data_IF_190434365115
#
_entry.id   IF_190434365115
#
_cell.length_a   1.000
_cell.length_b   1.000
_cell.length_c   1.000
_cell.angle_alpha   90.00
_cell.angle_beta   90.00
_cell.angle_gamma   90.00
#
_symmetry.space_group_name_H-M   'P 1'
#
loop_
_entity.id
_entity.type
_entity.pdbx_description
1 polymer ?
#
# COMPACT_ATOMS: atom_id res chain seq x y z
N UNK A 1 -25.92 -14.38 -11.15
CA UNK A 1 -26.54 -13.34 -10.50
C UNK A 1 -26.26 -12.30 -10.26
N UNK A 2 -26.66 -10.52 -10.36
CA UNK A 2 -25.94 -9.70 -10.36
C UNK A 2 -25.89 -9.29 -8.90
N UNK A 3 -24.70 -8.88 -8.36
CA UNK A 3 -24.82 -8.30 -7.40
C UNK A 3 -24.70 -6.78 -7.11
N UNK A 4 -24.82 -5.95 -5.45
CA UNK A 4 -25.22 -4.84 -5.72
C UNK A 4 -24.46 -3.78 -6.13
N UNK A 5 -23.51 -3.97 -6.90
CA UNK A 5 -22.96 -2.90 -7.43
C UNK A 5 -22.98 -2.28 -8.50
N UNK A 6 -24.37 -2.75 -9.28
CA UNK A 6 -25.50 -2.03 -10.86
C UNK A 6 -25.29 -0.75 -10.91
N UNK A 7 -25.91 -0.60 -9.35
CA UNK A 7 -26.00 1.06 -9.34
C UNK A 7 -24.57 2.42 -8.84
N UNK A 8 -23.52 1.35 -8.76
CA UNK A 8 -22.36 2.59 -8.54
C UNK A 8 -21.78 3.40 -9.54
N UNK A 9 -21.20 4.74 -9.88
CA UNK A 9 -20.88 5.24 -10.71
C UNK A 9 -19.63 4.96 -11.20
N UNK A 10 -18.47 4.42 -10.14
CA UNK A 10 -17.45 4.37 -10.75
C UNK A 10 -16.99 3.18 -11.51
N UNK A 11 -16.30 3.39 -12.92
CA UNK A 11 -16.28 2.25 -13.47
C UNK A 11 -15.47 1.32 -12.83
N UNK A 12 -14.34 1.00 -11.79
CA UNK A 12 -13.93 0.13 -11.22
C UNK A 12 -15.02 -0.91 -10.39
N UNK A 13 -15.77 -0.03 -9.83
CA UNK A 13 -16.72 -0.89 -9.26
C UNK A 13 -17.69 -2.08 -10.25
N UNK A 14 -18.20 -1.22 -11.42
CA UNK A 14 -18.68 -1.49 -12.06
C UNK A 14 -18.26 -2.88 -13.05
N UNK A 15 -17.05 -2.88 -12.96
CA UNK A 15 -15.80 -4.07 -13.64
C UNK A 15 -16.27 -5.45 -12.68
N UNK A 16 -16.96 -5.28 -11.41
CA UNK A 16 -17.02 -6.78 -10.17
C UNK A 16 -18.63 -7.14 -10.45
N UNK A 17 -19.65 -6.46 -11.12
CA UNK A 17 -20.92 -6.49 -10.94
C UNK A 17 -21.35 -7.65 -11.50
N UNK A 18 -20.76 -8.22 -12.69
CA UNK A 18 -21.25 -10.04 -12.54
C UNK A 18 -20.03 -10.72 -12.10
N UNK A 19 -19.23 -10.90 -11.23
CA UNK A 19 -18.74 -11.30 -10.26
C UNK A 19 -19.45 -12.29 -9.11
N UNK A 20 -19.17 -13.65 -9.25
CA UNK A 20 -19.84 -14.51 -8.35
C UNK A 20 -20.12 -14.23 -6.45
N UNK A 21 -18.79 -12.98 -6.20
CA UNK A 21 -18.77 -12.81 -4.62
C UNK A 21 -20.49 -11.66 -4.38
N UNK A 22 -20.85 -11.96 -3.56
CA UNK A 22 -22.13 -10.89 -3.27
C UNK A 22 -21.73 -9.53 -3.09
N UNK A 23 -21.18 -8.92 -3.97
CA UNK A 23 -20.48 -7.69 -3.64
C UNK A 23 -21.41 -6.60 -2.80
N UNK A 24 -21.35 -5.54 -1.95
CA UNK A 24 -21.95 -4.68 -1.65
C UNK A 24 -20.68 -3.35 -1.96
N UNK A 25 -21.10 -1.99 -2.76
CA UNK A 25 -20.99 -0.83 -2.08
C UNK A 25 -20.31 -0.48 -0.65
N UNK A 26 -19.70 0.03 -0.09
CA UNK A 26 -19.42 0.72 1.21
C UNK A 26 -20.88 1.84 1.45
N UNK A 27 -21.44 1.32 2.61
CA UNK A 27 -22.46 1.82 3.06
C UNK A 27 -23.33 1.51 4.22
N UNK A 28 -24.21 2.24 4.99
CA UNK A 28 -25.45 1.27 5.75
C UNK A 28 -26.15 0.25 5.33
N UNK A 29 -25.88 0.12 4.30
CA UNK A 29 -27.16 -1.51 3.69
C UNK A 29 -25.70 -2.62 4.68
N UNK A 30 -24.55 -2.60 4.06
CA UNK A 30 -23.68 -3.78 3.69
C UNK A 30 -23.05 -3.86 5.41
N UNK A 31 -22.77 -3.17 6.29
CA UNK A 31 -22.71 -2.33 7.53
C UNK A 31 -24.04 -3.07 8.33
N UNK A 32 -24.93 -2.35 8.37
CA UNK A 32 -26.55 -3.29 8.76
C UNK A 32 -26.62 -5.27 8.93
N UNK A 33 -26.40 -5.37 7.61
CA UNK A 33 -26.02 -6.68 7.01
C UNK A 33 -25.24 -7.51 7.90
N UNK A 34 -24.14 -6.86 8.03
CA UNK A 34 -22.86 -7.66 8.96
C UNK A 34 -22.90 -7.79 10.51
N UNK A 35 -24.09 -6.76 10.61
CA UNK A 35 -24.48 -6.40 12.32
C UNK A 35 -25.26 -7.38 12.41
N UNK A 36 -26.34 -7.72 11.42
CA UNK A 36 -27.56 -8.46 11.77
C UNK A 36 -27.15 -9.65 11.40
N UNK A 37 -26.46 -10.06 10.75
CA UNK A 37 -25.87 -11.58 10.62
C UNK A 37 -24.65 -11.54 11.83
N UNK A 38 -24.01 -11.11 12.50
CA UNK A 38 -23.02 -11.06 13.03
C UNK A 38 -21.78 -12.20 12.19
N UNK A 39 -21.37 -11.68 11.43
CA UNK A 39 -20.78 -11.84 10.04
C UNK A 39 -19.51 -10.60 10.25
N UNK A 40 -18.40 -10.92 9.98
CA UNK A 40 -17.22 -10.20 9.68
C UNK A 40 -17.35 -9.72 7.94
N UNK A 41 -17.03 -8.67 8.17
CA UNK A 41 -16.85 -7.89 7.00
C UNK A 41 -15.77 -8.18 6.08
N UNK A 42 -15.74 -8.56 4.73
CA UNK A 42 -14.29 -8.37 4.14
C UNK A 42 -14.30 -7.54 3.56
N UNK A 43 -13.04 -6.29 3.30
CA UNK A 43 -13.25 -5.27 2.34
C UNK A 43 -12.29 -4.90 1.53
N UNK A 44 -12.73 -4.96 0.31
CA UNK A 44 -11.29 -5.38 -0.47
C UNK A 44 -11.42 -3.84 -1.63
N UNK A 45 -10.60 -2.97 -1.11
CA UNK A 45 -9.87 -1.53 -1.60
C UNK A 45 -9.16 -1.54 -2.92
N UNK A 46 -9.67 -0.93 -4.06
CA UNK A 46 -8.67 -1.00 -5.01
C UNK A 46 -8.96 0.44 -5.90
N UNK A 47 -8.22 0.21 -7.41
CA UNK A 47 -8.39 1.50 -8.18
C UNK A 47 -8.13 0.91 -9.35
N UNK A 48 -8.85 1.38 -10.78
CA UNK A 48 -8.71 0.87 -12.14
C UNK A 48 -7.62 0.85 -13.01
N UNK A 49 -6.60 1.77 -12.52
CA UNK A 49 -5.05 1.85 -12.95
C UNK A 49 -4.13 0.24 -11.93
N UNK A 50 -5.17 -0.53 -11.04
CA UNK A 50 -4.20 -0.70 -10.18
C UNK A 50 -4.19 -2.67 -10.77
N UNK A 51 -2.96 -2.75 -10.88
CA UNK A 51 -2.34 -4.10 -11.36
C UNK A 51 -2.73 -5.30 -10.92
N UNK A 52 -2.28 -5.45 -9.29
CA UNK A 52 -2.53 -6.63 -8.80
C UNK A 52 -4.01 -6.68 -8.11
N UNK A 53 -4.96 -5.63 -8.29
CA UNK A 53 -6.21 -5.74 -8.45
C UNK A 53 -6.93 -6.52 -9.17
N UNK A 54 -6.50 -6.04 -10.45
CA UNK A 54 -7.34 -6.98 -11.44
C UNK A 54 -6.87 -8.38 -11.39
N UNK A 55 -5.31 -9.19 -10.97
CA UNK A 55 -4.83 -10.39 -10.64
C UNK A 55 -5.92 -10.80 -9.85
N UNK A 56 -5.82 -10.14 -8.67
CA UNK A 56 -6.82 -10.55 -7.45
C UNK A 56 -8.02 -11.17 -7.95
N UNK A 57 -8.40 -9.94 -9.04
CA UNK A 57 -10.11 -10.48 -9.31
C UNK A 57 -10.00 -11.35 -10.02
N UNK A 58 -9.53 -11.56 -11.28
CA UNK A 58 -9.32 -12.97 -11.97
C UNK A 58 -9.06 -14.16 -11.16
N UNK A 59 -8.18 -14.43 -10.68
CA UNK A 59 -7.52 -15.65 -9.99
C UNK A 59 -8.59 -15.68 -8.58
N UNK A 60 -9.05 -15.41 -8.08
CA UNK A 60 -9.90 -15.24 -6.68
C UNK A 60 -11.52 -14.36 -6.71
N UNK A 61 -12.02 -13.50 -7.61
CA UNK A 61 -13.22 -12.92 -7.49
C UNK A 61 -13.66 -13.48 -8.21
N UNK A 62 -13.57 -14.07 -8.98
CA UNK A 62 -14.27 -15.11 -10.27
C UNK A 62 -14.26 -16.20 -10.30
N UNK A 63 -13.55 -16.88 -8.99
CA UNK A 63 -13.66 -18.32 -8.90
C UNK A 63 -14.78 -18.55 -7.75
N UNK A 64 -15.73 -19.49 -7.76
CA UNK A 64 -17.09 -19.32 -7.90
C UNK A 64 -16.72 -20.61 -6.27
N UNK A 65 -15.78 -21.06 -5.99
CA UNK A 65 -15.24 -21.86 -4.46
C UNK A 65 -15.27 -20.74 -3.80
N UNK A 66 -14.32 -19.70 -4.43
CA UNK A 66 -13.78 -18.39 -3.40
C UNK A 66 -14.96 -17.78 -2.73
N UNK A 67 -15.81 -17.40 -4.01
CA UNK A 67 -16.83 -16.64 -4.11
C UNK A 67 -18.05 -17.39 -3.01
N UNK A 68 -18.40 -18.53 -2.97
CA UNK A 68 -19.29 -18.99 -2.19
C UNK A 68 -18.63 -19.37 -0.31
N UNK A 69 -17.75 -19.21 -0.12
CA UNK A 69 -16.57 -19.07 0.61
C UNK A 69 -17.52 -17.46 1.38
N UNK A 70 -16.77 -16.54 0.78
CA UNK A 70 -16.86 -15.34 0.62
C UNK A 70 -18.68 -14.89 0.96
N UNK A 71 -19.57 -15.52 0.17
CA UNK A 71 -20.48 -15.37 0.72
C UNK A 71 -21.43 -15.90 1.70
N UNK A 72 -20.89 -17.00 2.15
CA UNK A 72 -21.24 -17.74 3.01
C UNK A 72 -20.67 -16.97 4.47
N UNK A 73 -19.19 -16.50 4.57
CA UNK A 73 -19.15 -16.56 5.98
C UNK A 73 -18.98 -14.87 6.12
N UNK A 74 -18.78 -14.01 5.26
CA UNK A 74 -18.78 -12.56 5.26
C UNK A 74 -19.37 -11.86 4.31
N UNK A 75 -19.25 -10.63 5.13
CA UNK A 75 -20.05 -9.25 3.96
C UNK A 75 -19.03 -8.97 3.35
N UNK A 76 -19.06 -8.94 2.17
CA UNK A 76 -17.97 -8.35 1.16
C UNK A 76 -18.34 -7.34 0.79
N UNK A 77 -17.39 -6.55 0.67
CA UNK A 77 -17.41 -5.25 0.59
C UNK A 77 -16.54 -4.22 -0.67
N UNK A 78 -16.97 -3.95 -1.80
CA UNK A 78 -15.53 -3.59 -2.65
C UNK A 78 -15.90 -1.75 -2.63
N UNK A 79 -14.58 -1.07 -2.38
CA UNK A 79 -14.46 0.33 -2.45
C UNK A 79 -13.58 0.23 -3.42
N UNK A 80 -14.04 1.65 -4.40
CA UNK A 80 -13.07 1.99 -4.80
C UNK A 80 -12.22 3.10 -4.34
N UNK A 81 -10.88 3.58 -4.26
CA UNK A 81 -9.87 4.49 -3.39
C UNK A 81 -10.38 6.05 -4.24
N UNK A 82 -10.92 6.02 -5.99
CA UNK A 82 -10.37 7.31 -6.17
C UNK A 82 -11.89 7.84 -6.20
N UNK A 83 -12.78 7.34 -5.66
CA UNK A 83 -13.73 7.52 -4.99
C UNK A 83 -13.94 7.79 -3.55
N UNK A 84 -13.33 7.25 -2.54
CA UNK A 84 -13.57 6.95 -1.18
C UNK A 84 -11.68 6.86 -0.63
N UNK A 85 -11.27 7.98 -0.83
CA UNK A 85 -9.54 7.93 -0.49
C UNK A 85 -9.62 8.60 0.89
N UNK A 86 -10.86 8.90 1.89
CA UNK A 86 -10.71 8.62 3.45
C UNK A 86 -10.49 7.48 3.62
N UNK A 87 -11.39 6.30 3.15
CA UNK A 87 -11.78 4.91 3.43
C UNK A 87 -10.01 4.25 3.15
N UNK A 88 -9.92 4.24 1.84
CA UNK A 88 -8.08 3.96 1.56
C UNK A 88 -7.32 4.57 3.01
N UNK A 89 -7.03 5.70 2.98
CA UNK A 89 -6.32 6.03 4.23
C UNK A 89 -6.42 5.63 5.93
N UNK A 90 -7.59 5.27 6.26
CA UNK A 90 -7.84 4.52 7.72
C UNK A 90 -7.40 3.14 7.19
N UNK A 91 -7.85 2.29 6.27
CA UNK A 91 -7.69 0.76 6.02
C UNK A 91 -5.88 0.33 5.93
N UNK A 92 -5.70 1.65 5.15
CA UNK A 92 -4.35 1.33 4.34
C UNK A 92 -3.31 1.69 6.15
N UNK A 93 -3.53 2.38 6.55
CA UNK A 93 -2.70 2.36 8.28
C UNK A 93 -3.42 1.81 8.86
N UNK A 94 -4.44 0.76 9.02
CA UNK A 94 -4.29 -0.64 9.84
C UNK A 94 -3.99 -1.96 9.01
N UNK A 95 -3.65 -2.32 7.67
CA UNK A 95 -2.67 -2.81 7.11
C UNK A 95 -1.28 -2.71 7.51
N UNK A 96 -1.28 -1.67 7.53
CA UNK A 96 0.64 -1.12 7.77
C UNK A 96 0.80 -1.49 9.34
N UNK A 97 0.25 -0.97 10.04
CA UNK A 97 -0.01 -1.70 11.78
C UNK A 97 -0.28 -3.01 11.40
N UNK A 98 -0.47 -4.17 11.01
CA UNK A 98 -0.71 -5.33 11.01
C UNK A 98 0.44 -6.09 10.35
N UNK A 99 0.83 -5.39 9.58
CA UNK A 99 1.53 -6.30 8.18
C UNK A 99 3.17 -5.45 8.53
N UNK A 100 3.28 -4.53 8.82
CA UNK A 100 4.50 -3.52 8.42
C UNK A 100 4.57 -3.00 7.41
N UNK A 101 3.07 -3.38 6.67
CA UNK A 101 4.18 -2.86 4.87
C UNK A 101 2.53 -2.66 4.55
N UNK A 102 2.06 -1.88 2.95
CA UNK A 102 0.53 -1.67 3.23
C UNK A 102 1.17 -1.82 0.86
N UNK A 103 0.01 -1.56 0.43
CA UNK A 103 -0.46 -1.69 -0.73
C UNK A 103 -1.86 -1.89 -1.15
N UNK A 104 -2.16 -2.24 -2.24
CA UNK A 104 -3.38 -2.45 -3.17
C UNK A 104 -3.11 -3.98 -4.10
N UNK A 105 -3.98 -4.83 -4.42
CA UNK A 105 -5.41 -4.60 -3.61
C UNK A 105 -5.12 -4.45 -2.23
N UNK A 106 -6.07 -3.93 -1.57
CA UNK A 106 -6.09 -4.07 0.34
C UNK A 106 -7.17 -4.59 0.24
N UNK A 107 -6.86 -5.60 1.46
CA UNK A 107 -7.85 -6.92 1.55
C UNK A 107 -7.89 -7.21 3.02
N UNK A 108 -8.87 -6.59 3.42
CA UNK A 108 -9.05 -5.91 4.93
C UNK A 108 -10.10 -6.73 5.89
N UNK A 109 -10.13 -7.22 6.89
CA UNK A 109 -11.14 -8.21 7.61
C UNK A 109 -11.96 -7.31 8.58
N UNK A 110 -12.44 -6.90 9.24
CA UNK A 110 -13.71 -6.21 9.84
C UNK A 110 -14.50 -6.94 11.07
N UNK A 111 -14.80 -6.09 11.92
CA UNK A 111 -15.78 -6.75 13.00
C UNK A 111 -16.67 -6.11 11.98
N UNK A 112 -18.44 -6.62 12.32
CA UNK A 112 -19.59 -5.85 11.74
C UNK A 112 -19.51 -4.54 12.51
N UNK A 113 -18.87 -3.74 12.97
CA UNK A 113 -18.88 -2.54 13.77
C UNK A 113 -17.59 -1.31 12.47
N UNK A 114 -17.12 -2.46 11.85
CA UNK A 114 -16.35 -2.08 10.50
C UNK A 114 -14.66 -1.76 10.98
N UNK A 115 -14.23 -2.21 12.36
CA UNK A 115 -13.14 -2.11 13.17
C UNK A 115 -12.07 -3.16 12.31
N UNK A 116 -10.66 -2.91 12.25
CA UNK A 116 -10.22 -3.99 11.43
C UNK A 116 -9.44 -4.67 12.60
N UNK A 117 -9.53 -5.96 12.39
CA UNK A 117 -8.85 -7.02 12.70
C UNK A 117 -7.29 -7.44 12.31
N UNK A 118 -7.41 -7.89 11.00
CA UNK A 118 -6.88 -9.08 10.21
C UNK A 118 -6.71 -7.62 8.89
N UNK A 119 -5.31 -7.71 7.77
CA UNK A 119 -5.30 -7.84 6.86
C UNK A 119 -4.02 -8.25 6.17
N UNK A 120 -3.41 -7.75 4.85
CA UNK A 120 -3.17 -8.05 4.44
C UNK A 120 -3.15 -6.95 2.77
N UNK A 121 -2.34 -7.12 1.61
CA UNK A 121 -2.09 -6.93 0.03
C UNK A 121 -3.15 -8.11 -0.56
N UNK A 122 -2.41 -8.79 -1.44
CA UNK A 122 -2.43 -9.54 -2.30
C UNK A 122 -2.47 -11.06 -1.63
N UNK A 123 -3.62 -11.92 -1.92
CA UNK A 123 -3.48 -13.15 -1.43
C UNK A 123 -3.46 -14.24 -2.81
N UNK A 124 -2.76 -14.93 -3.11
CA UNK A 124 -3.09 -15.81 -3.90
C UNK A 124 -4.56 -16.89 -3.82
N UNK A 125 -4.35 -17.54 -5.27
CA UNK A 125 -5.65 -18.47 -5.39
C UNK A 125 -4.97 -19.55 -4.48
N UNK A 126 -3.77 -19.88 -4.23
CA UNK A 126 -2.77 -20.92 -4.05
C UNK A 126 -1.74 -20.47 -3.53
N UNK A 127 -1.05 -20.93 -2.20
CA UNK A 127 0.09 -20.86 -1.09
C UNK A 127 1.21 -20.90 -2.36
N UNK A 128 1.87 -19.28 -2.32
CA UNK A 128 3.05 -18.89 -3.05
C UNK A 128 3.81 -17.82 -2.76
N UNK A 129 5.02 -18.32 -2.69
CA UNK A 129 6.15 -17.27 -2.23
C UNK A 129 5.80 -16.76 -0.66
N UNK A 130 5.78 -17.67 -0.65
CA UNK A 130 5.81 -17.22 1.73
C UNK A 130 4.15 -16.75 1.75
N UNK A 131 3.58 -16.26 0.72
CA UNK A 131 1.70 -15.97 1.39
C UNK A 131 0.88 -17.45 0.99
N UNK A 132 -0.01 -17.24 2.07
CA UNK A 132 -0.85 -17.93 2.00
C UNK A 132 -1.70 -18.07 0.84
N UNK A 133 -2.61 -19.08 0.87
CA UNK A 133 -3.74 -18.93 -0.17
C UNK A 133 -4.84 -18.56 0.28
N UNK A 134 -5.49 -17.83 -0.57
CA UNK A 134 -6.71 -16.80 -0.24
C UNK A 134 -7.64 -17.64 0.78
N UNK A 135 -7.92 -18.68 -0.16
CA UNK A 135 -9.03 -19.88 0.49
C UNK A 135 -8.75 -20.08 2.04
N UNK A 136 -7.15 -20.45 2.29
CA UNK A 136 -6.97 -20.51 4.01
C UNK A 136 -6.99 -19.66 4.51
N UNK A 137 -6.41 -18.32 4.27
CA UNK A 137 -6.99 -17.03 4.69
C UNK A 137 -8.30 -16.98 5.31
N UNK A 138 -9.22 -16.88 4.25
CA UNK A 138 -10.66 -16.80 4.43
C UNK A 138 -11.61 -17.82 5.37
N UNK A 139 -10.93 -19.10 5.44
CA UNK A 139 -11.11 -20.09 6.27
C UNK A 139 -10.82 -20.02 8.02
N UNK A 140 -9.40 -19.46 7.92
CA UNK A 140 -8.81 -19.29 9.12
C UNK A 140 -9.17 -18.09 10.10
N UNK A 141 -9.60 -16.71 9.32
CA UNK A 141 -10.60 -15.72 9.73
C UNK A 141 -11.59 -16.19 10.15
N UNK A 142 -12.74 -16.85 9.70
CA UNK A 142 -14.15 -16.99 10.10
C UNK A 142 -14.17 -18.12 10.71
N UNK A 143 -12.62 -18.97 11.16
CA UNK A 143 -12.97 -20.02 12.32
C UNK A 143 -12.90 -18.85 13.65
N UNK A 144 -11.31 -18.10 13.62
CA UNK A 144 -11.05 -16.93 14.39
C UNK A 144 -12.18 -16.50 14.79
N UNK A 145 -12.94 -16.01 14.03
CA UNK A 145 -14.43 -14.89 13.97
C UNK A 145 -15.12 -16.08 15.26
N UNK A 146 -15.64 -16.92 14.93
CA UNK A 146 -16.32 -18.48 15.59
C UNK A 146 -16.21 -18.75 16.82
N UNK A 147 -14.60 -19.21 16.64
CA UNK A 147 -14.15 -19.70 17.87
C UNK A 147 -13.12 -18.84 18.51
N UNK A 148 -12.80 -17.97 18.08
CA UNK A 148 -11.83 -17.53 19.45
C UNK A 148 -11.78 -15.28 19.27
N UNK A 149 -13.31 -15.48 19.54
CA UNK A 149 -13.74 -14.00 19.52
C UNK A 149 -13.09 -12.98 20.02
N UNK A 150 -12.90 -13.45 21.05
CA UNK A 150 -11.61 -12.52 22.30
C UNK A 150 -10.73 -12.17 21.72
N UNK A 151 -9.98 -12.89 21.27
CA UNK A 151 -8.63 -12.71 20.64
C UNK A 151 -8.75 -11.54 19.38
N UNK A 152 -9.97 -12.40 18.39
CA UNK A 152 -9.97 -11.22 17.45
C UNK A 152 -10.82 -9.55 18.05
N UNK A 153 -11.29 -9.45 19.05
CA UNK A 153 -11.70 -7.95 19.46
C UNK A 153 -10.23 -7.56 20.49
N UNK A 154 -9.65 -8.13 20.85
CA UNK A 154 -8.40 -7.91 21.37
C UNK A 154 -7.55 -7.30 20.45
N UNK A 155 -7.18 -7.82 19.26
CA UNK A 155 -6.46 -7.24 18.51
C UNK A 155 -7.04 -6.28 17.33
N UNK A 156 -8.74 -5.79 17.29
CA UNK A 156 -9.13 -4.92 16.95
C UNK A 156 -9.18 -3.31 17.71
N UNK A 157 -8.70 -3.83 18.80
CA UNK A 157 -8.77 -2.70 19.90
C UNK A 157 -7.40 -2.58 19.86
N UNK A 158 -6.55 -3.17 19.78
CA UNK A 158 -4.57 -2.86 19.58
C UNK A 158 -4.79 -2.20 18.25
N UNK A 159 -5.19 -2.27 16.92
CA UNK A 159 -5.62 -1.80 16.02
C UNK A 159 -5.92 -0.24 16.07
N UNK A 160 -7.09 -0.27 16.85
CA UNK A 160 -7.85 0.82 17.27
C UNK A 160 -6.95 2.04 17.67
N UNK A 161 -6.41 1.84 18.46
CA UNK A 161 -5.17 2.28 19.54
C UNK A 161 -3.98 3.03 18.77
N UNK A 162 -3.27 1.63 18.18
CA UNK A 162 -2.18 2.21 17.30
C UNK A 162 -2.98 3.73 15.78
N UNK A 163 -4.12 3.24 15.40
CA UNK A 163 -4.92 4.22 14.90
C UNK A 163 -5.24 5.32 15.49
N UNK A 164 -5.49 5.71 16.51
CA UNK A 164 -5.93 6.86 17.44
C UNK A 164 -4.28 7.40 17.96
N UNK A 165 -3.45 6.53 18.42
CA UNK A 165 -2.23 7.08 18.43
C UNK A 165 -1.44 7.88 17.62
N UNK A 166 -1.33 7.30 15.89
CA UNK A 166 -1.12 8.13 15.01
C UNK A 166 -1.86 8.99 14.53
N UNK A 167 -3.31 9.13 14.48
CA UNK A 167 -4.18 10.59 14.26
C UNK A 167 -3.77 11.60 15.19
N UNK A 168 -3.77 11.46 16.23
CA UNK A 168 -3.39 12.03 17.59
C UNK A 168 -1.92 12.87 17.31
N UNK A 169 -1.03 12.07 16.87
CA UNK A 169 0.26 12.43 16.69
C UNK A 169 0.36 13.33 15.21
N UNK A 170 -0.67 13.03 14.37
CA UNK A 170 -1.03 13.89 13.71
C UNK A 170 -0.41 15.63 13.80
N UNK A 171 0.28 16.35 13.26
CA UNK A 171 0.87 17.77 13.89
C UNK A 171 -0.02 18.52 13.04
N UNK A 172 -1.25 18.30 12.86
CA UNK A 172 -2.25 19.26 12.26
C UNK A 172 -3.45 19.72 13.33
N UNK A 173 -3.20 19.43 14.25
CA UNK A 173 -4.38 19.82 15.65
C UNK A 173 -3.37 19.89 16.85
N UNK A 174 -2.40 20.33 17.17
CA UNK A 174 -1.72 20.54 18.40
C UNK A 174 -0.44 21.58 17.90
N UNK A 175 -0.86 22.95 18.16
CA UNK A 175 -0.20 24.05 18.21
C UNK A 175 1.72 23.55 18.65
N UNK A 176 2.14 24.26 17.48
CA UNK A 176 3.49 24.33 17.43
C UNK A 176 4.59 23.77 18.73
N UNK A 177 4.57 22.22 18.35
CA UNK A 177 5.70 21.39 18.38
C UNK A 177 6.23 21.31 16.74
N UNK A 178 7.30 22.51 16.45
CA UNK A 178 7.82 23.22 14.97
C UNK A 178 8.46 21.69 14.95
N UNK A 179 8.59 21.66 14.05
CA UNK A 179 9.82 20.48 12.77
C UNK A 179 11.21 20.97 13.26
N UNK A 180 11.77 20.35 14.36
CA UNK A 180 12.64 21.16 15.07
C UNK A 180 13.85 20.61 13.99
N UNK A 181 15.23 21.39 14.06
CA UNK A 181 16.53 20.91 13.62
C UNK A 181 16.45 19.24 14.12
N UNK A 182 16.24 18.42 15.67
CA UNK A 182 16.67 17.59 15.99
C UNK A 182 15.64 16.56 15.39
N UNK A 183 14.18 17.23 14.72
CA UNK A 183 13.42 15.87 13.84
C UNK A 183 14.38 16.03 12.73
N UNK A 184 14.44 16.55 12.10
CA UNK A 184 15.02 16.97 10.74
C UNK A 184 16.92 15.76 10.75
N UNK A 185 17.48 16.07 12.50
CA UNK A 185 18.40 15.65 12.09
C UNK A 185 18.33 13.96 12.47
N UNK A 186 17.29 13.67 13.31
CA UNK A 186 16.92 11.94 13.44
C UNK A 186 16.43 11.68 11.95
N UNK A 187 15.59 12.08 11.35
CA UNK A 187 14.85 11.53 9.95
C UNK A 187 16.48 11.73 9.32
N UNK A 188 17.27 12.38 9.36
CA UNK A 188 18.55 12.59 8.39
C UNK A 188 19.80 11.30 8.37
N UNK A 189 19.87 10.88 9.62
CA UNK A 189 20.24 9.81 10.25
C UNK A 189 19.70 8.61 10.01
N UNK A 190 18.66 8.15 10.23
CA UNK A 190 17.42 6.98 9.61
C UNK A 190 17.63 6.73 8.01
N UNK A 191 17.59 7.66 7.00
CA UNK A 191 17.59 7.78 6.10
C UNK A 191 19.41 7.11 5.46
N UNK A 192 20.74 7.75 6.06
CA UNK A 192 21.24 7.48 5.89
C UNK A 192 22.35 5.99 6.36
N UNK A 193 21.51 5.31 7.69
CA UNK A 193 21.69 4.17 8.40
C UNK A 193 21.15 3.10 7.54
N UNK A 194 19.90 2.85 6.90
CA UNK A 194 19.22 2.44 6.67
C UNK A 194 19.60 1.66 5.06
N UNK A 195 20.06 3.35 4.59
CA UNK A 195 20.49 3.01 3.12
C UNK A 195 21.48 1.78 2.45
N UNK A 196 21.01 1.27 1.46
CA UNK A 196 21.52 -0.28 0.53
C UNK A 196 22.69 0.39 0.00
N UNK A 197 24.11 0.31 0.90
CA UNK A 197 25.58 1.11 0.70
C UNK A 197 25.96 -0.40 -0.72
N UNK A 198 24.92 -1.80 -1.06
CA UNK A 198 25.23 -2.72 -2.32
C UNK A 198 24.56 -2.27 -3.39
N UNK A 199 23.58 -2.06 -3.62
CA UNK A 199 22.19 -1.90 -4.50
C UNK A 199 21.93 -0.44 -4.76
N UNK A 200 22.23 0.68 -3.46
CA UNK A 200 21.57 2.08 -3.54
C UNK A 200 20.22 2.01 -3.61
N UNK A 201 19.84 3.24 -2.85
CA UNK A 201 18.10 2.89 -2.54
C UNK A 201 17.78 2.53 -1.10
N UNK A 202 16.54 2.19 -0.45
CA UNK A 202 16.26 1.51 0.43
C UNK A 202 15.32 0.48 0.25
N UNK A 203 15.29 -0.26 1.16
CA UNK A 203 14.53 -1.59 1.43
C UNK A 203 14.86 -2.61 0.65
N UNK A 204 13.89 -4.15 0.89
CA UNK A 204 14.24 -5.19 0.15
C UNK A 204 13.33 -4.92 -1.15
N UNK A 205 13.60 -6.03 -2.17
CA UNK A 205 12.57 -6.14 -3.13
C UNK A 205 10.99 -6.43 -2.56
N UNK A 206 9.89 -6.30 -3.23
CA UNK A 206 10.23 -5.31 -4.25
C UNK A 206 10.40 -3.86 -4.07
N UNK A 207 11.08 -3.42 -5.04
CA UNK A 207 12.62 -2.30 -4.33
C UNK A 207 11.33 -0.63 -5.19
N UNK A 208 11.39 0.66 -4.46
CA UNK A 208 10.42 1.50 -5.16
C UNK A 208 11.46 2.68 -4.59
N UNK A 209 11.42 3.73 -6.01
CA UNK A 209 12.53 4.52 -5.62
C UNK A 209 12.23 5.60 -4.73
N UNK A 210 11.56 6.18 -3.90
CA UNK A 210 11.72 6.98 -2.90
C UNK A 210 11.82 8.06 -3.13
N UNK A 211 11.84 8.97 -4.01
CA UNK A 211 11.82 10.45 -4.57
C UNK A 211 11.64 11.45 -3.86
N UNK A 212 10.74 11.16 -3.07
CA UNK A 212 11.03 12.30 -1.32
C UNK A 212 11.68 12.39 -0.37
N UNK A 213 12.29 10.77 -0.48
CA UNK A 213 13.35 10.70 0.74
C UNK A 213 14.52 11.21 0.36
N UNK A 214 15.08 10.93 -1.37
CA UNK A 214 15.98 11.34 -1.80
C UNK A 214 16.02 13.60 -1.87
N UNK A 215 14.90 13.66 -2.54
CA UNK A 215 14.65 15.03 -2.22
C UNK A 215 15.05 15.63 -1.02
N UNK A 216 14.61 15.04 0.10
CA UNK A 216 14.56 15.52 1.84
C UNK A 216 16.37 15.63 1.59
N UNK A 217 16.89 14.57 1.89
CA UNK A 217 18.09 13.93 2.08
C UNK A 217 19.23 15.78 0.74
N UNK A 218 18.64 15.56 -0.06
CA UNK A 218 19.41 17.04 -0.97
C UNK A 218 18.69 18.32 -0.24
N UNK A 219 17.67 18.51 0.34
CA UNK A 219 17.36 19.93 0.63
C UNK A 219 18.39 19.87 2.32
N UNK A 220 18.68 18.61 2.59
CA UNK A 220 19.55 19.03 4.08
C UNK A 220 20.79 18.93 3.22
N UNK A 221 21.13 19.03 2.34
CA UNK A 221 22.84 19.45 1.99
C UNK A 221 23.09 20.75 2.14
N UNK A 222 22.50 21.55 1.73
CA UNK A 222 22.94 22.82 1.57
C UNK A 222 23.20 23.63 3.13
N UNK A 223 22.27 22.61 3.91
CA UNK A 223 22.57 23.38 5.42
C UNK A 223 23.78 22.86 5.97
N UNK A 224 23.88 21.44 6.06
CA UNK A 224 25.00 20.29 6.55
C UNK A 224 26.22 20.64 5.87
N UNK A 225 26.54 20.39 4.72
CA UNK A 225 26.96 19.98 3.47
C UNK A 225 28.12 18.86 4.41
N UNK A 226 27.02 17.83 4.63
CA UNK A 226 27.85 16.86 4.65
C UNK A 226 27.86 15.51 3.35
N UNK A 227 29.17 15.48 3.47
CA UNK A 227 29.14 14.35 2.35
C UNK A 227 28.31 12.96 1.92
N UNK A 228 27.99 12.52 3.52
CA UNK A 228 27.51 11.08 3.34
C UNK A 228 26.54 11.51 2.63
N UNK A 229 25.74 12.45 3.22
CA UNK A 229 24.36 12.96 2.43
C UNK A 229 23.98 12.79 0.36
N UNK A 230 25.03 13.21 0.22
CA UNK A 230 25.39 13.00 -1.34
C UNK A 230 25.98 12.00 -1.92
N UNK A 231 26.82 11.70 -1.06
CA UNK A 231 26.94 10.08 -1.54
C UNK A 231 26.00 8.71 -1.40
N UNK A 232 24.83 8.63 -0.65
CA UNK A 232 23.74 8.17 -0.78
C UNK A 232 22.73 8.99 -1.83
N UNK A 233 22.04 9.41 -1.48
CA UNK A 233 21.92 10.32 -3.10
C UNK A 233 22.43 10.12 -4.46
N UNK A 234 23.51 10.18 -4.67
CA UNK A 234 24.00 9.87 -6.26
C UNK A 234 23.97 8.19 -6.30
N UNK A 235 24.19 7.63 -5.43
CA UNK A 235 24.78 6.19 -5.16
C UNK A 235 22.91 5.60 -5.80
N UNK A 236 22.16 6.36 -4.89
CA UNK A 236 20.34 5.82 -5.50
C UNK A 236 20.44 5.85 -6.64
N UNK A 237 20.53 7.30 -7.20
CA UNK A 237 20.24 8.27 -8.50
C UNK A 237 21.19 7.31 -9.53
N UNK A 238 22.19 7.26 -9.50
CA UNK A 238 22.79 6.06 -10.36
C UNK A 238 22.79 4.77 -10.23
N UNK A 239 22.11 4.22 -9.22
CA UNK A 239 21.82 3.05 -9.61
C UNK A 239 20.69 2.37 -10.16
N UNK A 240 19.50 3.56 -9.70
CA UNK A 240 18.66 3.47 -10.94
C UNK A 240 18.30 3.69 -12.56
N UNK A 241 19.43 5.00 -12.82
CA UNK A 241 19.83 5.06 -13.93
C UNK A 241 20.11 4.12 -14.77
N UNK A 242 20.85 3.59 -14.37
CA UNK A 242 21.86 2.63 -14.67
C UNK A 242 20.87 1.19 -14.59
N UNK A 243 19.97 0.90 -13.57
CA UNK A 243 19.30 -0.48 -13.70
C UNK A 243 18.49 -0.32 -14.75
N UNK A 244 17.63 -1.61 -15.16
CA UNK A 244 16.61 -2.04 -15.75
C UNK A 244 15.09 -1.24 -15.06
N UNK A 245 15.31 -0.90 -13.95
CA UNK A 245 13.94 0.21 -13.76
C UNK A 245 13.78 1.52 -14.23
N UNK A 246 15.18 1.97 -14.94
CA UNK A 246 14.85 2.80 -16.28
C UNK A 246 14.71 2.43 -17.35
N UNK A 247 13.88 2.51 -18.27
CA UNK A 247 13.42 1.88 -19.08
C UNK A 247 14.57 2.85 -20.37
N UNK A 248 15.70 1.71 -20.82
CA UNK A 248 16.68 2.38 -21.10
C UNK A 248 16.66 2.60 -23.04
N UNK A 249 15.14 2.44 -23.19
CA UNK A 249 15.12 2.14 -25.03
C UNK A 249 14.20 3.95 -24.88
N UNK A 250 12.84 3.77 -24.04
CA UNK A 250 11.60 5.05 -24.19
C UNK A 250 12.14 6.11 -23.39
N UNK A 251 12.99 5.93 -22.21
CA UNK A 251 13.07 6.77 -21.10
C UNK A 251 12.23 6.69 -20.36
N UNK A 252 12.29 7.45 -18.94
CA UNK A 252 11.24 7.46 -17.80
C UNK A 252 11.16 6.11 -17.30
N UNK A 253 11.19 5.86 -15.86
CA UNK A 253 11.37 4.95 -14.81
C UNK A 253 10.10 4.42 -14.48
N UNK A 254 9.81 3.06 -14.52
CA UNK A 254 9.10 1.99 -13.99
C UNK A 254 8.70 2.54 -12.42
N UNK A 255 7.86 2.24 -12.37
CA UNK A 255 7.49 2.00 -10.70
C UNK A 255 7.82 1.93 -9.64
N UNK A 256 8.59 0.52 -9.85
CA UNK A 256 9.61 -0.60 -9.00
C UNK A 256 10.43 -1.63 -9.45
N UNK A 257 11.49 -1.82 -8.66
CA UNK A 257 12.31 -3.70 -9.30
C UNK A 257 11.59 -4.62 -8.34
N UNK A 258 10.92 -5.60 -9.25
CA UNK A 258 10.95 -6.78 -8.52
C UNK A 258 11.83 -7.35 -7.63
N UNK A 259 13.50 -7.04 -8.09
CA UNK A 259 14.36 -7.09 -7.09
C UNK A 259 15.06 -6.23 -6.44
N UNK A 260 15.72 -6.27 -5.62
CA UNK A 260 16.75 -5.71 -4.93
C UNK A 260 17.82 -4.68 -5.84
N UNK A 261 18.22 -4.94 -6.71
CA UNK A 261 19.53 -4.33 -7.76
C UNK A 261 18.91 -3.64 -8.75
N UNK A 262 17.51 -3.07 -8.72
CA UNK A 262 16.87 -2.37 -10.03
C UNK A 262 17.10 -3.02 -11.35
N UNK A 263 17.13 -4.63 -11.56
CA UNK A 263 17.52 -4.50 -12.48
C UNK A 263 15.86 -5.64 -13.62
N UNK A 264 15.17 -5.80 -13.04
CA UNK A 264 13.75 -6.41 -13.20
C UNK A 264 13.01 -5.22 -13.23
N UNK A 265 12.17 -4.87 -14.00
CA UNK A 265 11.01 -3.68 -14.29
C UNK A 265 10.03 -4.49 -13.62
N UNK A 266 8.95 -4.16 -12.98
CA UNK A 266 7.68 -3.81 -13.10
C UNK A 266 6.79 -2.86 -14.25
N UNK A 267 6.51 -3.30 -15.70
CA UNK A 267 6.35 -2.56 -16.70
C UNK A 267 5.30 -1.72 -16.68
N UNK A 268 5.14 -1.22 -15.54
CA UNK A 268 4.13 0.03 -15.63
C UNK A 268 5.14 1.24 -15.27
N UNK A 269 4.16 2.56 -15.33
CA UNK A 269 5.15 3.88 -16.08
C UNK A 269 4.29 4.54 -14.98
N UNK A 270 4.34 4.93 -13.96
CA UNK A 270 3.40 6.15 -13.14
C UNK A 270 3.87 7.17 -13.30
N UNK A 271 3.15 8.31 -13.68
CA UNK A 271 3.29 10.39 -14.13
C UNK A 271 3.32 10.49 -12.91
N UNK A 272 2.88 10.32 -11.49
CA UNK A 272 3.41 10.99 -10.29
C UNK A 272 5.21 10.42 -9.94
N UNK A 273 5.52 9.27 -10.05
CA UNK A 273 6.69 8.51 -9.73
C UNK A 273 7.82 9.29 -10.78
N UNK A 274 7.22 9.72 -12.03
CA UNK A 274 7.96 10.03 -12.98
C UNK A 274 8.47 11.42 -13.03
N UNK A 275 7.22 12.18 -12.23
CA UNK A 275 7.17 13.88 -12.01
C UNK A 275 8.46 13.74 -10.57
N UNK A 276 7.78 13.38 -9.83
CA UNK A 276 8.85 13.87 -8.76
C UNK A 276 10.48 13.29 -9.20
N UNK A 277 10.88 11.53 -9.54
CA UNK A 277 12.05 11.50 -10.12
C UNK A 277 12.47 12.59 -11.06
N UNK A 278 12.16 12.82 -11.82
CA UNK A 278 12.59 14.43 -13.10
C UNK A 278 13.29 15.35 -12.06
N UNK A 279 12.06 16.21 -10.80
CA UNK A 279 12.47 16.63 -10.21
C UNK A 279 13.97 16.57 -9.39
N UNK A 280 14.18 15.07 -8.75
CA UNK A 280 15.32 14.89 -7.88
C UNK A 280 16.54 14.87 -8.38
N UNK A 281 16.25 14.55 -10.00
CA UNK A 281 17.42 14.17 -10.83
C UNK A 281 18.13 15.68 -11.51
N UNK A 282 16.69 16.20 -11.43
CA UNK A 282 17.09 17.66 -11.69
C UNK A 282 18.18 18.69 -10.60
N UNK A 283 17.52 18.41 -9.97
CA UNK A 283 18.26 18.97 -8.75
C UNK A 283 19.72 18.65 -7.75
N UNK A 284 19.52 17.09 -8.37
CA UNK A 284 20.76 16.45 -8.16
C UNK A 284 21.70 17.10 -8.99
N UNK A 285 21.41 17.20 -10.38
CA UNK A 285 22.58 17.72 -11.19
C UNK A 285 22.33 19.21 -10.91
N UNK A 286 22.01 19.74 -10.50
CA UNK A 286 22.35 21.55 -9.74
C UNK A 286 22.94 21.42 -9.02
N UNK A 287 23.32 20.68 -8.10
CA UNK A 287 24.15 20.69 -6.84
C UNK A 287 25.58 20.28 -7.15
N UNK A 288 25.47 18.92 -8.11
CA UNK A 288 26.78 18.12 -8.42
C UNK A 288 27.61 18.53 -9.63
N UNK A 289 26.64 19.27 -10.54
CA UNK A 289 26.82 19.27 -12.05
C UNK A 289 27.28 17.82 -13.08
N UNK A 290 26.75 16.83 -12.04
CA UNK A 290 27.02 15.54 -13.01
C UNK A 290 25.29 15.50 -14.06
N UNK A 291 26.45 15.23 -15.43
CA UNK A 291 25.53 15.05 -16.39
C UNK A 291 24.70 13.55 -16.43
N UNK A 292 24.85 12.84 -15.97
CA UNK A 292 23.93 11.26 -15.61
C UNK A 292 22.74 12.19 -15.12
N UNK A 293 22.65 13.15 -14.44
CA UNK A 293 21.37 13.85 -13.33
C UNK A 293 20.56 14.86 -14.90
N UNK A 294 20.89 14.89 -15.44
CA UNK A 294 20.69 15.59 -16.45
C UNK A 294 19.12 15.11 -17.28
#
# INVERSE_FOLDING_TARGET
>A
MTNHLRGETSPYLLQHVENPVDWYPWGHEALAKAKAEDKPIFLSIGYSACHWCHVMAQESFEDEQIAAILNERFVSIKVDREERPDLDRIYMAAVQALTGSGGWPMSVFLTPEGVPFYGGTYFPPVSRYGLPAFKDVLLAVSEAWRARRDQVELSAQQVLEFLQRHQAASPLAQEEDALGAEVLNAATWSLLESHDSRYGGWGPAPKFPQPMALEFLLRRYPATRDAQILAVVTHALEAMARGGIYDQLGGGFHRYAVDDRWLVPHFEKMLYDNAQLAQVYLHAWQVTGDPLFR
#
